data_IF_641988818973
#
_entry.id   IF_641988818973
#
_cell.length_a   1.000
_cell.length_b   1.000
_cell.length_c   1.000
_cell.angle_alpha   90.00
_cell.angle_beta   90.00
_cell.angle_gamma   90.00
#
_symmetry.space_group_name_H-M   'P 1'
#
loop_
_entity.id
_entity.type
_entity.pdbx_description
1 polymer ?
#
# COMPACT_ATOMS: atom_id res chain seq x y z
N UNK A 1 4.27 -6.11 30.51
CA UNK A 1 3.94 -4.97 29.55
C UNK A 1 3.10 -4.04 29.52
N UNK A 2 3.06 -2.83 30.28
CA UNK A 2 1.92 -2.07 30.88
C UNK A 2 1.11 -1.81 29.74
N UNK A 3 -0.46 -2.09 29.76
CA UNK A 3 -1.52 -1.32 28.37
C UNK A 3 -1.04 0.21 28.58
N UNK A 4 -0.78 0.99 28.07
CA UNK A 4 -1.12 1.56 27.93
C UNK A 4 -2.61 2.25 27.37
N UNK A 5 -3.13 3.37 28.83
CA UNK A 5 -4.27 3.28 28.19
C UNK A 5 -4.75 4.49 26.82
N UNK A 6 -6.24 3.98 27.09
CA UNK A 6 -6.91 4.85 25.68
C UNK A 6 -7.08 6.51 25.97
N UNK A 7 -6.35 7.47 24.83
CA UNK A 7 -7.02 8.60 25.57
C UNK A 7 -8.56 8.44 25.10
N UNK A 8 -9.25 10.24 25.41
CA UNK A 8 -10.49 10.60 24.52
C UNK A 8 -9.90 10.31 23.06
N UNK A 9 -8.47 11.50 23.08
CA UNK A 9 -8.74 12.25 21.60
C UNK A 9 -8.20 10.56 20.74
N UNK A 10 -7.49 9.23 21.38
CA UNK A 10 -7.19 8.32 20.25
C UNK A 10 -8.83 7.72 20.33
N UNK A 11 -9.65 7.72 20.82
CA UNK A 11 -10.65 7.24 20.85
C UNK A 11 -11.96 7.50 19.75
N UNK A 12 -11.59 9.11 20.12
CA UNK A 12 -12.68 9.93 18.78
C UNK A 12 -11.94 9.43 16.86
N UNK A 13 -10.70 9.68 17.83
CA UNK A 13 -9.52 9.35 15.96
C UNK A 13 -10.07 8.04 15.53
N UNK A 14 -10.52 6.86 16.83
CA UNK A 14 -10.48 5.43 16.22
C UNK A 14 -11.95 5.47 15.64
N UNK A 15 -13.09 6.39 16.05
CA UNK A 15 -14.23 6.25 15.46
C UNK A 15 -14.54 6.97 14.56
N UNK A 16 -13.56 7.99 14.18
CA UNK A 16 -13.82 8.79 12.68
C UNK A 16 -13.14 7.64 11.68
N UNK A 17 -12.19 7.13 12.17
CA UNK A 17 -11.02 6.43 11.20
C UNK A 17 -11.98 5.27 10.51
N UNK A 18 -12.44 4.05 12.07
CA UNK A 18 -13.35 3.12 11.46
C UNK A 18 -14.11 3.17 10.42
N UNK A 19 -14.88 3.92 9.92
CA UNK A 19 -15.73 4.21 8.18
C UNK A 19 -14.99 4.09 7.43
N UNK A 20 -14.07 4.61 7.28
CA UNK A 20 -12.87 4.38 6.05
C UNK A 20 -11.82 4.18 5.73
N UNK A 21 -11.31 3.00 6.78
CA UNK A 21 -9.99 2.31 7.20
C UNK A 21 -9.99 1.37 7.70
N UNK A 22 -9.39 0.78 7.37
CA UNK A 22 -9.47 -1.01 8.09
C UNK A 22 -8.26 -0.85 9.05
N UNK A 23 -8.62 -1.53 10.08
CA UNK A 23 -7.39 -1.77 11.37
C UNK A 23 -6.50 -1.78 11.51
N UNK A 24 -5.09 -2.04 10.41
CA UNK A 24 -4.27 -1.98 10.13
C UNK A 24 -3.44 -0.87 9.83
N UNK A 25 -4.45 0.29 8.97
CA UNK A 25 -4.52 1.76 9.11
C UNK A 25 -4.60 2.23 10.39
N UNK A 26 -5.58 1.79 10.52
CA UNK A 26 -6.10 2.89 12.08
C UNK A 26 -4.51 2.33 12.64
N UNK A 27 -4.08 1.10 13.15
CA UNK A 27 -2.95 1.15 13.74
C UNK A 27 -1.78 2.01 13.82
N UNK A 28 -1.34 2.29 12.46
CA UNK A 28 -0.51 2.85 11.68
C UNK A 28 -0.84 4.53 12.18
N UNK A 29 -1.75 5.00 12.29
CA UNK A 29 -2.03 6.10 12.39
C UNK A 29 -2.23 6.43 14.13
N UNK A 30 -2.47 5.74 14.76
CA UNK A 30 -2.55 5.87 16.15
C UNK A 30 -1.48 4.91 16.54
N UNK A 31 -0.24 4.83 15.95
CA UNK A 31 1.12 3.99 16.17
C UNK A 31 0.86 3.17 17.32
N UNK A 32 -0.49 2.23 17.32
CA UNK A 32 -0.56 1.40 18.60
C UNK A 32 -0.29 0.09 17.40
N UNK A 33 -0.39 -1.19 18.47
CA UNK A 33 -0.64 -2.85 17.55
C UNK A 33 -1.58 -2.87 16.92
N UNK A 34 -2.06 -3.34 16.36
CA UNK A 34 -3.32 -3.90 15.24
C UNK A 34 -4.31 -5.05 16.30
N UNK A 35 -3.06 -5.38 17.05
CA UNK A 35 -4.46 -6.53 17.99
C UNK A 35 -5.16 -5.43 19.09
N UNK A 36 -4.40 -4.40 19.63
CA UNK A 36 -4.98 -3.66 20.33
C UNK A 36 -6.07 -2.39 20.09
N UNK A 37 -6.17 -2.43 18.90
CA UNK A 37 -7.11 -1.69 18.01
C UNK A 37 -8.46 -2.36 17.40
N UNK A 38 -8.04 -3.93 17.21
CA UNK A 38 -9.22 -4.80 17.24
C UNK A 38 -9.53 -4.59 18.36
N UNK A 39 -9.27 -5.13 19.29
CA UNK A 39 -9.44 -5.62 20.36
C UNK A 39 -10.61 -4.04 21.09
N UNK A 40 -10.12 -3.25 20.89
CA UNK A 40 -10.90 -1.87 21.30
C UNK A 40 -11.91 -1.75 20.49
N UNK A 41 -11.99 -2.17 19.39
CA UNK A 41 -13.02 -1.49 18.23
C UNK A 41 -13.85 -2.92 18.68
N UNK A 42 -14.06 -3.79 18.89
CA UNK A 42 -14.47 -4.65 19.50
C UNK A 42 -15.30 -4.17 20.79
N UNK A 43 -14.93 -4.17 21.67
CA UNK A 43 -14.86 -3.41 22.70
C UNK A 43 -16.31 -2.46 22.81
N UNK A 44 -16.01 -1.69 22.09
CA UNK A 44 -16.68 -0.20 21.87
C UNK A 44 -18.01 -0.90 20.83
N UNK A 45 -18.01 -1.77 20.34
CA UNK A 45 -18.87 -2.12 19.06
C UNK A 45 -18.78 -1.73 17.34
N UNK A 46 -17.96 -1.22 17.52
CA UNK A 46 -17.66 -0.63 16.27
C UNK A 46 -17.03 -1.24 15.01
N UNK A 47 -18.04 -1.46 13.87
CA UNK A 47 -17.53 -2.29 12.80
C UNK A 47 -16.91 -1.24 12.05
N UNK A 48 -15.59 -1.64 11.38
CA UNK A 48 -14.65 -1.27 10.46
C UNK A 48 -14.85 -1.85 9.15
N UNK A 49 -14.50 -1.23 8.17
CA UNK A 49 -14.05 -1.25 6.62
C UNK A 49 -12.82 -2.32 6.90
N UNK A 50 -13.28 -3.51 5.42
CA UNK A 50 -12.48 -4.94 5.47
C UNK A 50 -11.30 -3.85 4.28
N UNK A 51 -10.64 -5.02 4.61
CA UNK A 51 -8.88 -4.38 3.42
C UNK A 51 -9.31 -4.63 2.23
N UNK A 52 -10.43 -5.27 1.52
CA UNK A 52 -11.06 -5.15 0.25
C UNK A 52 -11.79 -4.16 -0.20
N UNK A 53 -12.45 -3.60 0.61
CA UNK A 53 -13.21 -2.47 0.62
C UNK A 53 -12.65 -1.32 0.33
N UNK A 54 -11.43 -1.15 1.61
CA UNK A 54 -10.10 -0.09 1.22
C UNK A 54 -9.87 -0.12 0.32
N UNK A 55 -9.19 -1.37 -0.26
CA UNK A 55 -8.90 -1.45 -1.88
C UNK A 55 -9.26 -0.52 -2.47
N UNK A 56 -10.39 -1.06 -2.84
CA UNK A 56 -11.19 -0.37 -4.00
C UNK A 56 -11.59 0.68 -4.19
N UNK A 57 -11.86 1.04 -3.23
CA UNK A 57 -11.75 3.10 -2.70
C UNK A 57 -10.57 3.05 -3.02
N UNK A 58 -9.75 3.04 -2.82
CA UNK A 58 -7.95 3.81 -3.32
C UNK A 58 -8.04 3.17 -4.57
N UNK A 59 -8.65 2.67 -4.99
CA UNK A 59 -8.23 1.76 -6.56
C UNK A 59 -9.05 3.21 -7.10
N UNK A 60 -10.57 3.25 -6.94
CA UNK A 60 -11.31 4.14 -7.58
C UNK A 60 -11.04 5.79 -7.38
N UNK A 61 -10.15 5.60 -6.23
CA UNK A 61 -9.63 7.27 -5.65
C UNK A 61 -8.49 7.63 -7.07
N UNK A 62 -8.00 6.64 -7.19
CA UNK A 62 -6.91 6.78 -8.50
C UNK A 62 -7.22 6.63 -9.61
N UNK A 63 -7.87 6.49 -10.00
CA UNK A 63 -9.20 6.22 -11.59
C UNK A 63 -9.75 7.58 -11.91
N UNK A 64 -10.26 8.00 -10.38
CA UNK A 64 -11.24 9.07 -10.44
C UNK A 64 -10.11 10.45 -10.26
N UNK A 65 -8.95 10.71 -10.15
CA UNK A 65 -7.47 11.62 -10.20
C UNK A 65 -7.62 12.08 -11.97
N UNK A 66 -8.17 11.98 -12.85
CA UNK A 66 -8.11 12.45 -13.98
C UNK A 66 -6.70 13.73 -13.86
N UNK A 67 -6.71 14.63 -13.02
CA UNK A 67 -5.90 15.71 -12.53
C UNK A 67 -4.28 15.36 -12.08
N UNK A 68 -4.10 14.12 -11.94
CA UNK A 68 -2.73 13.83 -11.25
C UNK A 68 -2.15 14.27 -9.97
N UNK A 69 -3.08 15.00 -9.34
CA UNK A 69 -2.20 14.99 -8.36
C UNK A 69 -1.48 14.60 -7.23
N UNK A 70 -2.22 12.99 -6.77
CA UNK A 70 -1.69 11.91 -6.64
C UNK A 70 0.05 11.45 -7.13
N UNK A 71 0.21 12.13 -8.32
CA UNK A 71 1.43 12.01 -8.87
C UNK A 71 2.54 12.61 -7.82
N UNK A 72 1.76 14.10 -7.97
CA UNK A 72 2.91 15.50 -7.20
C UNK A 72 2.66 15.28 -5.68
N UNK A 73 1.58 14.72 -4.92
CA UNK A 73 1.53 14.15 -3.68
C UNK A 73 2.69 13.11 -3.45
N UNK A 74 2.70 12.12 -4.40
CA UNK A 74 4.11 11.11 -4.06
C UNK A 74 5.59 11.47 -3.93
N UNK A 75 5.34 12.89 -4.53
CA UNK A 75 6.68 13.77 -5.12
C UNK A 75 7.09 14.65 -3.85
N UNK A 76 6.18 14.78 -2.64
CA UNK A 76 6.48 15.88 -1.77
C UNK A 76 6.63 14.67 -0.53
N UNK A 77 6.43 13.56 -0.37
CA UNK A 77 6.54 12.75 0.58
C UNK A 77 8.10 11.82 0.27
N UNK A 78 8.41 11.60 -0.62
CA UNK A 78 9.63 11.28 -1.10
C UNK A 78 11.07 11.66 -0.15
N UNK A 79 10.71 12.70 0.49
CA UNK A 79 12.16 13.06 1.04
C UNK A 79 12.10 12.85 2.78
N UNK A 80 11.17 11.95 3.30
CA UNK A 80 11.67 11.39 4.51
C UNK A 80 10.80 10.13 4.58
N UNK A 81 11.37 9.18 4.11
CA UNK A 81 11.59 8.09 4.98
C UNK A 81 11.83 6.58 3.81
N UNK A 82 12.84 6.16 3.87
CA UNK A 82 13.55 5.24 3.29
C UNK A 82 12.35 3.90 3.49
N UNK A 83 12.48 3.38 2.33
CA UNK A 83 11.49 1.98 3.02
C UNK A 83 11.12 1.49 1.57
N UNK A 84 11.75 2.10 0.16
CA UNK A 84 12.00 1.68 -1.03
C UNK A 84 12.36 0.19 -0.90
N UNK A 85 11.22 -0.97 -0.58
CA UNK A 85 12.10 -2.51 -0.74
C UNK A 85 13.34 -2.69 -2.10
N UNK A 86 14.48 -2.77 -1.67
CA UNK A 86 15.58 -2.91 -3.01
C UNK A 86 15.12 -3.98 -3.68
N UNK A 87 14.38 -5.29 -3.63
CA UNK A 87 13.78 -6.50 -4.04
C UNK A 87 12.69 -5.50 -5.99
N UNK A 88 12.31 -4.02 -5.17
CA UNK A 88 11.77 -3.42 -6.32
C UNK A 88 12.47 -2.69 -7.48
N UNK A 89 13.09 -2.27 -7.01
CA UNK A 89 14.09 -0.90 -7.41
C UNK A 89 14.86 -2.42 -8.92
N UNK A 90 15.20 -3.18 -8.30
CA UNK A 90 15.70 -4.28 -8.89
C UNK A 90 15.38 -4.53 -10.07
N UNK A 91 13.79 -5.02 -9.82
CA UNK A 91 12.92 -5.62 -10.75
C UNK A 91 12.62 -4.78 -11.94
N UNK A 92 12.41 -3.38 -11.19
CA UNK A 92 11.87 -2.34 -12.38
C UNK A 92 12.86 -1.47 -13.44
N UNK A 93 13.85 -2.04 -12.69
CA UNK A 93 15.30 -1.61 -13.72
C UNK A 93 15.83 -2.87 -14.45
N UNK A 94 15.13 -4.02 -14.23
CA UNK A 94 16.00 -4.99 -15.20
C UNK A 94 14.53 -4.95 -16.03
N UNK A 95 13.41 -4.60 -16.02
CA UNK A 95 12.23 -4.54 -16.50
C UNK A 95 12.68 -3.44 -17.48
N UNK A 96 13.01 -2.38 -17.58
CA UNK A 96 13.30 -1.12 -18.27
C UNK A 96 14.68 -1.32 -19.14
N UNK A 97 15.79 -2.22 -18.49
CA UNK A 97 16.99 -2.70 -18.99
C UNK A 97 16.38 -3.48 -20.56
N UNK A 98 15.44 -4.44 -19.80
CA UNK A 98 15.14 -5.62 -20.85
C UNK A 98 13.76 -5.45 -22.45
N UNK A 99 13.07 -4.48 -21.91
CA UNK A 99 12.16 -3.63 -22.65
C UNK A 99 12.76 -3.11 -23.54
N UNK A 100 14.09 -1.92 -23.27
CA UNK A 100 15.03 -1.43 -24.18
C UNK A 100 15.90 -2.54 -25.23
N UNK A 101 16.18 -3.48 -24.53
CA UNK A 101 16.97 -4.24 -25.29
C UNK A 101 15.88 -5.20 -26.72
N UNK A 102 14.47 -5.59 -25.65
CA UNK A 102 13.87 -6.36 -26.85
C UNK A 102 12.51 -5.04 -28.06
N UNK A 103 13.08 -3.71 -27.37
CA UNK A 103 12.58 -2.73 -28.46
C UNK A 103 13.73 -2.42 -29.55
N UNK A 104 15.26 -2.31 -29.39
CA UNK A 104 15.94 -2.83 -30.41
C UNK A 104 15.85 -3.74 -30.85
N UNK A 105 15.41 -5.01 -30.65
CA UNK A 105 15.06 -6.25 -31.21
C UNK A 105 14.26 -5.99 -32.27
N UNK A 106 13.37 -4.84 -32.09
CA UNK A 106 11.90 -4.90 -33.02
C UNK A 106 10.82 -5.53 -32.04
N UNK A 107 10.50 -6.07 -31.36
CA UNK A 107 9.67 -7.47 -30.42
C UNK A 107 8.98 -6.18 -29.66
N UNK A 108 7.68 -6.49 -29.65
CA UNK A 108 6.56 -5.58 -28.96
C UNK A 108 6.89 -6.75 -27.32
N UNK A 109 7.26 -6.27 -26.14
CA UNK A 109 7.15 -6.71 -24.76
C UNK A 109 5.61 -6.72 -24.14
N UNK A 110 4.63 -7.63 -23.78
CA UNK A 110 4.73 -7.01 -22.87
C UNK A 110 4.49 -7.55 -21.42
N UNK A 111 3.83 -6.65 -20.42
CA UNK A 111 4.56 -6.27 -19.30
C UNK A 111 3.90 -7.96 -18.65
N UNK A 112 2.93 -8.59 -18.98
CA UNK A 112 2.18 -10.21 -18.52
C UNK A 112 3.27 -10.83 -18.43
N UNK A 113 3.44 -10.59 -19.57
CA UNK A 113 4.36 -11.91 -20.50
C UNK A 113 5.66 -11.88 -19.85
N UNK A 114 6.52 -10.78 -19.53
CA UNK A 114 7.35 -10.47 -19.08
C UNK A 114 7.67 -11.03 -17.69
N UNK A 115 6.25 -10.33 -16.83
CA UNK A 115 6.55 -10.67 -15.24
C UNK A 115 6.42 -12.20 -14.95
N UNK A 116 5.75 -13.03 -15.71
CA UNK A 116 5.83 -14.74 -15.81
C UNK A 116 7.18 -15.00 -16.48
N UNK A 117 8.11 -14.40 -17.46
CA UNK A 117 9.53 -15.04 -17.51
C UNK A 117 10.36 -14.61 -16.58
N UNK A 118 10.11 -13.00 -16.04
CA UNK A 118 11.03 -13.12 -14.95
C UNK A 118 10.82 -14.08 -13.74
N UNK A 119 9.62 -14.66 -13.67
CA UNK A 119 9.62 -15.52 -12.16
C UNK A 119 9.89 -16.21 -12.65
N UNK A 120 9.66 -17.11 -13.67
CA UNK A 120 10.22 -18.20 -14.08
C UNK A 120 12.23 -18.50 -13.99
N UNK A 121 12.38 -17.03 -14.52
CA UNK A 121 14.12 -17.29 -14.34
C UNK A 121 14.92 -17.15 -12.72
N UNK A 122 14.06 -16.49 -12.05
CA UNK A 122 14.56 -16.00 -10.77
C UNK A 122 14.13 -17.66 -10.02
N UNK A 123 12.38 -18.04 -10.23
CA UNK A 123 12.09 -18.75 -9.26
C UNK A 123 13.17 -20.39 -9.64
N UNK A 124 13.63 -20.44 -11.02
CA UNK A 124 13.93 -21.15 -10.91
C UNK A 124 12.92 -22.39 -11.60
N UNK A 125 13.19 -23.46 -12.78
CA UNK A 125 12.10 -24.61 -12.90
C UNK A 125 12.89 -25.75 -12.33
#
# INVERSE_FOLDING_TARGET
>A
MTKKPWSTQELDKLIRLSSECPPVIIARELSRPVTSVRKKMREIGVSYVTGEQWKKRQIQYLISDEGGTYRNNLKQTSNENEFESPVLDEFWNTLVIMARVAKKRGKRVDVLSFIDTYRKIRVGG
#
